data_IF_544202574310
#
_entry.id   IF_544202574310
#
_cell.length_a   1.000
_cell.length_b   1.000
_cell.length_c   1.000
_cell.angle_alpha   90.00
_cell.angle_beta   90.00
_cell.angle_gamma   90.00
#
_symmetry.space_group_name_H-M   'P 1'
#
loop_
_entity.id
_entity.type
_entity.pdbx_description
1 polymer ?
#
# COMPACT_ATOMS: atom_id res chain seq x y z
N UNK A 1 22.07 22.98 -16.65
CA UNK A 1 20.78 22.75 -16.25
C UNK A 1 20.86 21.92 -15.16
N UNK A 2 20.36 22.02 -13.83
CA UNK A 2 21.07 21.77 -12.33
C UNK A 2 20.39 20.65 -12.43
N UNK A 3 21.00 19.20 -12.41
CA UNK A 3 20.45 18.19 -12.52
C UNK A 3 19.90 17.48 -11.19
N UNK A 4 20.02 18.36 -9.80
CA UNK A 4 19.31 18.26 -8.81
C UNK A 4 18.18 18.95 -8.74
N UNK A 5 17.92 20.15 -9.71
CA UNK A 5 16.95 20.94 -9.56
C UNK A 5 15.27 20.13 -10.24
N UNK A 6 16.31 19.03 -11.15
CA UNK A 6 15.03 18.38 -11.84
C UNK A 6 14.73 16.83 -11.09
N UNK A 7 15.70 16.51 -9.95
CA UNK A 7 14.69 15.50 -9.20
C UNK A 7 13.66 15.77 -8.38
N UNK A 8 13.87 16.59 -7.60
CA UNK A 8 13.30 17.54 -6.54
C UNK A 8 12.06 18.28 -7.58
N UNK A 9 11.87 18.67 -8.47
CA UNK A 9 11.02 19.03 -9.26
C UNK A 9 10.08 17.65 -9.75
N UNK A 10 10.79 16.96 -10.23
CA UNK A 10 10.01 15.23 -10.12
C UNK A 10 8.89 14.71 -9.03
N UNK A 11 9.60 14.38 -7.72
CA UNK A 11 9.33 13.72 -6.86
C UNK A 11 8.16 14.80 -6.22
N UNK A 12 8.16 16.07 -6.25
CA UNK A 12 7.02 16.81 -6.05
C UNK A 12 6.10 16.61 -6.93
N UNK A 13 6.21 16.65 -8.04
CA UNK A 13 5.21 16.52 -9.00
C UNK A 13 4.57 15.03 -8.79
N UNK A 14 5.36 14.38 -8.57
CA UNK A 14 4.86 12.31 -8.12
C UNK A 14 3.81 12.44 -6.89
N UNK A 15 4.64 13.11 -6.13
CA UNK A 15 3.73 13.21 -4.89
C UNK A 15 2.49 14.02 -4.74
N UNK A 16 3.02 15.34 -5.65
CA UNK A 16 1.19 15.90 -5.49
C UNK A 16 0.25 15.11 -6.48
N UNK A 17 0.65 14.29 -7.36
CA UNK A 17 -0.26 12.99 -8.43
C UNK A 17 -0.55 12.12 -7.49
N UNK A 18 0.05 11.58 -6.79
CA UNK A 18 -0.70 10.18 -5.72
C UNK A 18 -1.68 11.35 -5.10
N UNK A 19 -1.10 12.13 -3.75
CA UNK A 19 -1.64 13.14 -2.69
C UNK A 19 -2.72 13.72 -3.75
N UNK A 20 -3.28 13.80 -4.88
CA UNK A 20 -4.52 14.24 -5.58
C UNK A 20 -5.21 13.18 -5.62
N UNK A 21 -4.33 12.07 -6.25
CA UNK A 21 -5.67 10.66 -6.13
C UNK A 21 -6.14 10.50 -4.64
N UNK A 22 -5.63 10.82 -3.69
CA UNK A 22 -6.10 10.32 -2.68
C UNK A 22 -7.33 11.49 -2.12
N UNK A 23 -6.79 12.81 -2.49
CA UNK A 23 -7.95 13.93 -2.01
C UNK A 23 -9.67 13.52 -3.11
N UNK A 24 -9.17 12.83 -4.53
CA UNK A 24 -9.79 12.35 -5.45
C UNK A 24 -11.20 11.75 -5.00
N UNK A 25 -10.70 10.51 -3.54
CA UNK A 25 -11.13 9.93 -2.91
C UNK A 25 -12.07 10.45 -2.13
N UNK A 26 -12.27 11.71 -1.99
CA UNK A 26 -13.07 12.70 -0.46
C UNK A 26 -14.38 12.55 -1.36
N UNK A 27 -15.34 12.57 -2.39
CA UNK A 27 -16.38 12.42 -2.74
C UNK A 27 -17.12 11.39 -2.27
N UNK A 28 -16.85 10.47 -2.05
CA UNK A 28 -16.75 8.87 -1.47
C UNK A 28 -16.54 8.83 -0.16
N UNK A 29 -15.99 9.76 0.74
CA UNK A 29 -15.98 10.05 2.15
C UNK A 29 -16.80 10.55 2.98
N UNK A 30 -17.47 11.70 1.63
CA UNK A 30 -19.05 12.51 2.23
C UNK A 30 -19.85 11.43 3.03
N UNK A 31 -20.13 10.08 2.03
CA UNK A 31 -20.77 8.91 2.92
C UNK A 31 -19.71 8.17 3.87
N UNK A 32 -18.42 8.41 4.46
CA UNK A 32 -18.47 7.78 5.40
C UNK A 32 -19.02 7.43 6.50
N UNK A 33 -19.50 8.13 7.59
CA UNK A 33 -20.40 7.50 8.83
C UNK A 33 -21.22 5.96 8.03
N UNK A 34 -21.88 5.84 6.41
CA UNK A 34 -22.03 5.07 6.01
C UNK A 34 -21.35 3.78 5.81
N UNK A 35 -20.27 4.23 5.56
CA UNK A 35 -19.43 3.26 5.06
C UNK A 35 -18.51 2.22 6.72
N UNK A 36 -18.80 3.10 7.78
CA UNK A 36 -18.10 2.79 8.94
C UNK A 36 -19.96 1.66 9.44
N UNK A 37 -20.92 2.16 9.37
CA UNK A 37 -21.72 1.66 9.81
C UNK A 37 -22.14 0.13 8.94
N UNK A 38 -21.82 0.32 7.50
CA UNK A 38 -22.14 -1.08 6.83
C UNK A 38 -20.66 -2.03 6.97
N UNK A 39 -19.60 -1.26 7.96
CA UNK A 39 -18.85 -2.32 8.56
C UNK A 39 -19.40 -2.88 9.89
N UNK A 40 -19.89 -2.42 10.30
CA UNK A 40 -20.54 -2.37 11.90
C UNK A 40 -19.64 -2.14 12.66
N UNK A 41 -18.76 -0.58 12.41
CA UNK A 41 -17.09 -0.32 13.08
C UNK A 41 -18.42 0.90 13.81
N UNK A 42 -18.37 1.11 15.51
CA UNK A 42 -18.68 2.20 15.85
C UNK A 42 -17.35 2.93 15.73
N UNK A 43 -17.46 4.58 15.92
CA UNK A 43 -16.72 5.29 15.94
C UNK A 43 -16.27 6.05 17.12
N UNK A 44 -15.23 5.40 17.59
CA UNK A 44 -14.96 5.98 19.46
C UNK A 44 -14.40 7.39 19.45
N UNK A 45 -13.87 7.82 20.42
CA UNK A 45 -13.21 9.05 21.05
C UNK A 45 -11.62 9.18 20.20
N UNK A 46 -11.09 7.88 19.86
CA UNK A 46 -10.32 7.60 19.31
C UNK A 46 -10.07 7.31 18.00
N UNK A 47 -9.91 8.32 16.89
CA UNK A 47 -9.72 7.98 15.74
C UNK A 47 -8.67 6.90 15.36
N UNK A 48 -7.54 6.77 15.99
CA UNK A 48 -7.11 5.75 15.81
C UNK A 48 -6.78 4.05 16.21
N UNK A 49 -8.02 4.44 17.22
CA UNK A 49 -8.49 3.12 17.71
C UNK A 49 -9.43 3.03 16.45
N UNK A 50 -10.37 3.38 16.17
CA UNK A 50 -11.15 3.26 15.21
C UNK A 50 -10.98 2.76 13.82
N UNK A 51 -9.75 3.48 13.17
CA UNK A 51 -8.74 3.01 11.91
C UNK A 51 -8.39 1.75 12.28
N UNK A 52 -7.45 1.71 13.31
CA UNK A 52 -7.12 -0.15 13.38
C UNK A 52 -8.74 -0.71 13.47
N UNK A 53 -9.26 -1.21 14.14
CA UNK A 53 -10.78 -1.76 13.83
C UNK A 53 -10.97 -1.50 12.07
N UNK A 54 -11.12 -0.47 11.39
CA UNK A 54 -11.39 -0.45 10.50
C UNK A 54 -10.26 -1.82 9.45
N UNK A 55 -9.36 -1.08 9.78
CA UNK A 55 -7.74 -2.33 9.00
C UNK A 55 -8.03 -3.61 9.38
N UNK A 56 -8.27 -4.19 10.59
CA UNK A 56 -8.74 -5.68 10.91
C UNK A 56 -9.94 -6.10 10.37
N UNK A 57 -11.25 -5.01 10.15
CA UNK A 57 -11.76 -5.64 9.43
C UNK A 57 -12.05 -5.59 7.85
N UNK A 58 -11.22 -4.74 7.42
CA UNK A 58 -10.39 -5.11 6.14
C UNK A 58 -10.24 -6.34 5.63
N UNK A 59 -8.94 -6.65 6.60
CA UNK A 59 -7.63 -8.02 6.53
C UNK A 59 -8.99 -8.90 6.63
N UNK A 60 -9.87 -8.88 7.36
CA UNK A 60 -10.94 -10.27 7.94
C UNK A 60 -11.81 -10.31 7.17
N UNK A 61 -12.35 -9.44 6.43
CA UNK A 61 -13.79 -8.85 5.19
C UNK A 61 -13.83 -9.22 3.88
N UNK A 62 -12.31 -8.73 3.67
CA UNK A 62 -12.19 -8.54 2.19
C UNK A 62 -11.35 -9.37 1.54
N UNK A 63 -11.76 -9.80 0.49
CA UNK A 63 -10.60 -10.57 -0.80
C UNK A 63 -10.26 -10.13 -1.19
N UNK A 64 -8.58 -9.97 -1.03
CA UNK A 64 -8.14 -9.50 -2.16
C UNK A 64 -7.33 -9.88 -3.57
N UNK A 65 -8.27 -9.58 -4.69
CA UNK A 65 -8.19 -10.71 -5.64
C UNK A 65 -6.72 -10.61 -6.46
N UNK A 66 -6.30 -12.34 -7.07
CA UNK A 66 -4.48 -11.60 -7.64
C UNK A 66 -5.02 -10.87 -9.26
N UNK A 67 -4.20 -9.68 -8.96
CA UNK A 67 -4.18 -9.27 -10.18
C UNK A 67 -3.20 -10.30 -10.71
N UNK A 68 -3.53 -10.21 -12.46
CA UNK A 68 -3.17 -10.89 -13.65
C UNK A 68 -1.71 -10.30 -13.67
N UNK A 69 -0.79 -11.60 -13.95
CA UNK A 69 1.09 -10.68 -14.04
C UNK A 69 0.93 -9.97 -14.98
N UNK A 70 0.18 -10.22 -16.14
CA UNK A 70 0.04 -9.64 -17.17
C UNK A 70 -0.24 -7.74 -16.72
N UNK A 71 -1.24 -7.73 -16.22
CA UNK A 71 -1.62 -6.36 -15.81
C UNK A 71 -0.91 -6.06 -14.68
N UNK A 72 -0.06 -6.65 -14.04
CA UNK A 72 0.92 -5.91 -12.68
C UNK A 72 2.29 -5.25 -13.35
N UNK A 73 2.83 -6.02 -14.51
CA UNK A 73 4.16 -5.46 -15.47
C UNK A 73 3.73 -3.67 -16.03
N UNK A 74 2.44 -3.26 -15.29
CA UNK A 74 2.01 -1.80 -16.09
C UNK A 74 2.13 -0.53 -15.03
N UNK A 75 2.75 -0.11 -14.94
CA UNK A 75 3.08 0.98 -14.16
C UNK A 75 2.61 1.35 -13.00
N UNK A 76 2.65 1.21 -11.49
CA UNK A 76 2.32 1.00 -10.85
C UNK A 76 1.47 2.33 -10.43
N UNK A 77 1.72 2.97 -11.08
CA UNK A 77 1.54 4.70 -10.43
C UNK A 77 1.43 5.55 -11.56
N UNK A 78 1.69 5.17 -12.76
CA UNK A 78 1.90 6.22 -13.72
C UNK A 78 0.25 5.74 -14.48
N UNK A 79 -0.36 6.63 -14.22
CA UNK A 79 -1.54 7.23 -14.67
C UNK A 79 -2.89 6.87 -14.59
N UNK A 80 -3.58 8.29 -13.48
CA UNK A 80 -5.09 8.30 -13.17
C UNK A 80 -6.03 7.24 -14.51
N UNK A 81 -5.41 7.17 -15.16
CA UNK A 81 -6.32 6.44 -16.37
C UNK A 81 -6.92 4.97 -15.97
N UNK A 82 -6.25 4.20 -14.97
CA UNK A 82 -6.47 3.09 -14.91
C UNK A 82 -7.65 2.86 -13.21
N UNK A 83 -7.46 4.24 -12.77
CA UNK A 83 -8.86 4.38 -11.77
C UNK A 83 -10.06 4.73 -12.32
N UNK A 84 -10.22 4.77 -13.72
CA UNK A 84 -11.52 4.99 -14.38
C UNK A 84 -12.25 3.84 -14.37
N UNK A 85 -11.57 2.70 -13.99
CA UNK A 85 -12.41 1.21 -13.60
C UNK A 85 -11.93 0.48 -12.42
N UNK A 86 -10.85 0.97 -11.44
CA UNK A 86 -11.06 0.72 -10.08
C UNK A 86 -12.39 0.84 -9.21
N UNK A 87 -12.97 -0.15 -8.22
CA UNK A 87 -13.54 -0.04 -7.25
C UNK A 87 -12.83 0.98 -6.44
N UNK A 88 -14.68 1.86 -6.48
CA UNK A 88 -14.32 3.08 -5.07
C UNK A 88 -13.89 2.62 -3.70
N UNK A 89 -13.61 2.93 -2.48
CA UNK A 89 -13.77 2.60 -1.46
C UNK A 89 -15.49 2.02 -0.89
N UNK A 90 -16.27 2.49 -1.53
CA UNK A 90 -17.63 2.09 -0.93
C UNK A 90 -18.09 0.68 -1.83
N UNK A 91 -17.55 0.76 -3.33
CA UNK A 91 -17.80 -0.82 -3.68
C UNK A 91 -17.05 -1.93 -2.93
N UNK A 92 -15.54 -1.55 -2.56
CA UNK A 92 -14.57 -2.54 -1.79
C UNK A 92 -15.17 -3.22 -1.09
N UNK A 93 -15.68 -2.12 0.44
CA UNK A 93 -16.80 -2.24 1.52
C UNK A 93 -17.99 -3.23 1.26
N UNK A 94 -18.68 -3.02 -0.28
CA UNK A 94 -19.57 -3.40 0.07
C UNK A 94 -19.49 -4.97 -0.76
N UNK A 95 -19.03 -4.88 -1.68
CA UNK A 95 -18.31 -6.11 -3.12
C UNK A 95 -17.36 -7.08 -1.94
N UNK A 96 -16.51 -6.45 -0.84
CA UNK A 96 -15.73 -7.47 0.28
C UNK A 96 -14.80 -8.19 -0.72
N UNK A 97 -14.54 -7.40 -1.44
CA UNK A 97 -13.45 -7.52 -2.75
C UNK A 97 -12.78 -6.65 -3.47
N UNK A 98 -10.89 -6.37 -3.66
CA UNK A 98 -10.45 -6.00 -4.62
C UNK A 98 -9.19 -5.94 -4.59
N UNK A 99 -8.74 -5.47 -5.63
CA UNK A 99 -7.14 -5.71 -5.77
C UNK A 99 -6.38 -5.39 -4.92
N UNK A 100 -4.84 -5.40 -4.47
CA UNK A 100 -4.25 -5.01 -3.53
C UNK A 100 -4.49 -3.47 -3.21
N UNK A 101 -4.17 -2.66 -4.33
CA UNK A 101 -4.66 -1.33 -4.51
C UNK A 101 -5.90 -0.24 -4.17
N UNK A 102 -6.44 -1.93 -4.66
CA UNK A 102 -8.07 -1.09 -3.86
C UNK A 102 -8.05 -0.91 -2.85
N UNK A 103 -7.70 -1.74 -1.78
CA UNK A 103 -7.73 -2.30 -0.75
C UNK A 103 -7.04 -1.16 0.29
N UNK A 104 -5.64 -0.67 -0.19
CA UNK A 104 -5.21 0.33 0.30
C UNK A 104 -5.22 1.64 0.22
N UNK A 105 -6.13 2.00 -0.98
CA UNK A 105 -6.77 2.63 -0.95
C UNK A 105 -7.53 3.09 -0.41
N UNK A 106 -8.53 2.26 -0.25
CA UNK A 106 -9.73 2.21 0.80
C UNK A 106 -9.19 2.18 2.42
N UNK A 107 -8.12 2.00 2.98
CA UNK A 107 -7.48 2.14 3.96
C UNK A 107 -7.36 3.70 3.95
N UNK A 108 -6.45 4.12 3.01
CA UNK A 108 -5.88 5.14 3.39
C UNK A 108 -7.23 6.51 2.85
N UNK A 109 -8.57 6.39 2.49
CA UNK A 109 -9.27 6.90 2.21
C UNK A 109 -10.23 7.30 3.65
N UNK A 110 -10.48 5.57 4.59
CA UNK A 110 -10.46 5.49 5.78
C UNK A 110 -9.63 6.62 6.94
N UNK A 111 -8.29 6.22 6.44
CA UNK A 111 -7.84 6.94 7.55
C UNK A 111 -7.84 8.34 7.33
N UNK A 112 -7.84 9.08 5.83
CA UNK A 112 -8.29 10.33 5.60
C UNK A 112 -9.31 10.89 6.31
N UNK A 113 -10.71 10.06 6.56
CA UNK A 113 -11.72 10.46 7.05
C UNK A 113 -11.86 10.74 8.12
N UNK A 114 -11.03 9.57 9.15
CA UNK A 114 -10.97 9.53 10.66
C UNK A 114 -9.81 10.76 10.45
N UNK A 115 -9.76 11.66 10.65
CA UNK A 115 -8.27 12.76 10.09
C UNK A 115 -6.84 12.18 10.79
N UNK A 116 -6.83 10.82 10.48
CA UNK A 116 -6.08 10.65 11.17
C UNK A 116 -4.58 10.33 10.26
N UNK A 117 -3.16 11.25 10.96
CA UNK A 117 -1.93 11.32 10.37
C UNK A 117 -1.68 10.20 9.39
N UNK A 118 -1.34 10.63 7.81
CA UNK A 118 -1.06 8.91 6.91
C UNK A 118 -0.11 9.61 6.29
N UNK A 119 0.72 8.90 5.54
CA UNK A 119 1.57 8.93 4.87
C UNK A 119 2.30 7.69 3.42
N UNK A 120 2.46 7.99 2.72
CA UNK A 120 2.46 6.88 1.57
C UNK A 120 4.40 6.44 1.47
N UNK A 121 4.17 5.09 1.93
CA UNK A 121 5.86 4.99 1.49
C UNK A 121 5.83 3.82 0.18
N UNK A 122 6.45 4.48 -0.98
CA UNK A 122 6.97 3.63 -1.74
C UNK A 122 7.87 2.75 -1.20
N UNK A 123 7.90 1.17 -1.79
CA UNK A 123 8.99 0.33 -1.24
C UNK A 123 9.04 -0.35 -2.33
N UNK A 124 10.55 -0.89 -2.45
CA UNK A 124 10.71 -1.53 -3.82
C UNK A 124 11.02 -2.93 -3.12
N UNK A 125 10.76 -4.39 -3.15
CA UNK A 125 11.30 -5.25 -3.09
C UNK A 125 12.83 -5.51 -2.48
N UNK A 126 13.57 -6.19 -1.68
CA UNK A 126 14.88 -5.43 -1.21
C UNK A 126 15.41 -6.77 -1.90
N UNK A 127 14.69 -7.82 -2.41
CA UNK A 127 15.82 -9.10 -3.20
C UNK A 127 16.03 -8.95 -4.67
N UNK A 128 15.27 -7.82 -4.75
CA UNK A 128 15.58 -7.43 -6.48
C UNK A 128 16.05 -6.10 -6.68
N UNK A 129 15.76 -4.85 -5.84
CA UNK A 129 16.51 -3.31 -6.27
C UNK A 129 16.14 -2.36 -4.94
N UNK A 130 17.07 -1.59 -4.87
CA UNK A 130 17.06 -0.92 -3.82
C UNK A 130 16.11 0.94 -4.31
N UNK A 131 15.71 1.43 -3.32
CA UNK A 131 15.51 2.94 -3.37
C UNK A 131 16.83 3.73 -4.19
N UNK A 132 16.64 4.28 -5.04
CA UNK A 132 17.52 5.38 -5.90
C UNK A 132 16.69 6.03 -6.29
N UNK A 133 16.79 7.62 -5.39
CA UNK A 133 16.05 8.79 -5.92
C UNK A 133 16.61 9.70 -7.54
N UNK A 134 17.30 9.28 -7.88
CA UNK A 134 18.02 9.62 -9.28
C UNK A 134 17.69 9.17 -10.37
N UNK A 135 16.85 7.69 -10.42
CA UNK A 135 15.90 7.19 -11.06
C UNK A 135 14.52 8.16 -11.82
N UNK A 136 14.51 8.67 -11.04
CA UNK A 136 12.96 9.95 -11.84
C UNK A 136 11.89 8.80 -12.53
N UNK A 137 11.65 7.73 -11.72
CA UNK A 137 10.81 6.81 -12.20
C UNK A 137 9.82 6.14 -10.99
N UNK A 138 8.90 6.05 -10.81
CA UNK A 138 7.62 5.19 -9.90
C UNK A 138 7.81 3.70 -10.44
N UNK A 139 8.05 3.00 -11.26
CA UNK A 139 8.06 2.04 -12.39
C UNK A 139 9.06 1.40 -11.71
N UNK A 140 9.59 1.51 -10.49
CA UNK A 140 11.00 0.91 -10.04
C UNK A 140 10.49 0.00 -8.54
N UNK A 141 9.26 0.66 -7.53
CA UNK A 141 8.83 0.43 -6.43
C UNK A 141 7.89 -0.70 -6.96
N UNK A 142 7.26 -1.90 -6.05
CA UNK A 142 6.90 -3.03 -5.89
C UNK A 142 5.67 -3.18 -5.43
N UNK A 143 5.71 -2.27 -4.09
CA UNK A 143 4.70 -2.07 -3.47
C UNK A 143 3.97 -0.27 -2.75
N UNK A 144 3.07 -0.14 -2.19
CA UNK A 144 3.15 1.11 -1.58
C UNK A 144 2.27 0.31 0.21
N UNK A 145 2.86 1.00 0.96
CA UNK A 145 2.97 1.19 1.99
C UNK A 145 2.06 2.15 2.84
N UNK A 146 1.35 2.07 4.27
CA UNK A 146 0.95 3.02 4.67
C UNK A 146 1.75 3.64 5.89
N UNK A 147 1.82 4.78 6.09
CA UNK A 147 2.43 4.97 7.50
C UNK A 147 1.72 6.16 8.15
N UNK A 148 1.79 5.43 9.65
CA UNK A 148 0.60 6.14 10.27
C UNK A 148 1.03 6.71 11.43
N UNK A 149 0.53 7.76 11.71
CA UNK A 149 1.37 8.67 13.07
C UNK A 149 3.06 8.55 12.11
N UNK A 150 3.71 10.23 12.94
CA UNK A 150 4.88 10.43 12.14
C UNK A 150 4.38 11.69 11.36
N UNK A 151 4.46 12.92 12.03
CA UNK A 151 4.68 14.03 11.45
C UNK A 151 5.74 14.73 10.75
N UNK A 152 6.23 14.93 9.41
CA UNK A 152 7.09 15.48 8.66
C UNK A 152 8.88 15.07 9.29
N UNK A 153 9.16 14.41 10.18
CA UNK A 153 10.28 14.51 10.86
C UNK A 153 10.33 13.81 12.48
N UNK A 154 9.58 13.21 12.60
CA UNK A 154 9.20 12.28 14.06
C UNK A 154 8.71 10.74 13.39
N UNK A 155 9.60 10.27 12.62
CA UNK A 155 9.53 8.71 12.11
C UNK A 155 9.63 7.62 13.00
N UNK A 156 9.98 7.78 14.46
CA UNK A 156 10.18 6.94 15.31
C UNK A 156 9.28 6.14 15.89
N UNK A 157 8.00 7.11 15.89
CA UNK A 157 6.61 6.67 16.12
C UNK A 157 5.76 6.07 15.38
N UNK A 158 5.67 6.01 14.11
CA UNK A 158 5.08 6.31 13.37
C UNK A 158 4.90 4.18 13.11
N UNK A 159 3.96 4.09 12.43
CA UNK A 159 3.52 2.54 12.28
C UNK A 159 3.01 2.27 11.17
N UNK A 160 3.80 1.42 10.28
CA UNK A 160 4.07 1.12 8.75
C UNK A 160 2.92 0.22 9.04
N UNK A 161 1.90 -0.23 7.77
CA UNK A 161 0.70 -1.35 7.69
C UNK A 161 0.87 -1.44 5.88
N UNK A 162 0.35 -2.55 5.68
CA UNK A 162 -0.62 -3.02 4.64
C UNK A 162 -1.58 -3.78 4.59
N UNK A 163 -2.60 -2.98 4.28
CA UNK A 163 -3.79 -3.51 4.35
C UNK A 163 -4.24 -4.62 3.14
N UNK A 164 -3.27 -4.73 2.07
CA UNK A 164 -3.27 -5.59 0.68
C UNK A 164 -2.84 -6.80 1.94
N UNK A 165 -1.87 -7.22 2.53
CA UNK A 165 -1.33 -7.82 2.75
C UNK A 165 -1.36 -9.28 3.08
N UNK A 166 -2.71 -9.08 4.43
CA UNK A 166 -3.23 -9.91 5.38
C UNK A 166 -2.79 -10.30 6.67
N UNK A 167 -1.43 -9.03 6.78
CA UNK A 167 -1.25 -9.17 7.91
C UNK A 167 -1.63 -8.99 9.05
N UNK A 168 -1.10 -9.11 10.61
CA UNK A 168 -1.71 -7.99 11.68
C UNK A 168 -1.66 -6.61 11.72
N UNK A 169 -2.21 -5.61 12.08
CA UNK A 169 -1.60 -3.80 12.12
C UNK A 169 -0.32 -3.85 12.72
N UNK A 170 0.26 -3.12 12.01
CA UNK A 170 1.46 -2.80 11.94
C UNK A 170 3.14 -3.82 11.49
N UNK A 171 2.19 -4.81 10.86
CA UNK A 171 3.42 -6.03 10.23
C UNK A 171 2.90 -5.40 8.90
N UNK A 172 4.64 -5.51 8.26
CA UNK A 172 4.31 -5.75 6.87
C UNK A 172 5.50 -6.81 5.88
N UNK A 173 5.27 -7.37 4.54
CA UNK A 173 6.29 -8.34 4.85
C UNK A 173 7.30 -8.31 4.50
N UNK A 174 7.97 -9.54 4.70
CA UNK A 174 9.63 -9.25 5.33
C UNK A 174 10.32 -8.49 4.12
N UNK A 175 9.93 -8.38 3.10
CA UNK A 175 10.83 -8.18 2.07
C UNK A 175 10.86 -6.96 1.98
N UNK A 176 9.89 -6.21 2.62
CA UNK A 176 9.28 -4.63 2.40
C UNK A 176 10.06 -4.49 4.03
N UNK A 177 10.89 -4.73 4.95
CA UNK A 177 11.22 -4.40 6.20
C UNK A 177 13.14 -4.07 6.00
N UNK A 178 13.62 -3.37 7.01
CA UNK A 178 14.96 -3.29 6.46
C UNK A 178 15.31 -2.16 5.64
N UNK A 179 14.87 -1.51 4.98
CA UNK A 179 14.98 -0.52 3.81
C UNK A 179 14.76 0.69 4.05
N UNK A 180 14.92 1.54 3.30
CA UNK A 180 15.05 3.10 2.87
C UNK A 180 13.62 3.10 1.62
N UNK A 181 12.39 3.34 2.02
CA UNK A 181 11.59 4.11 1.22
C UNK A 181 11.48 4.99 0.83
N UNK A 182 10.39 5.15 -0.01
CA UNK A 182 10.36 6.78 -0.58
C UNK A 182 9.09 7.15 0.26
N UNK A 183 9.45 8.12 1.26
CA UNK A 183 8.05 9.12 1.74
C UNK A 183 7.56 10.00 0.86
N UNK A 184 6.15 9.54 0.46
CA UNK A 184 5.73 10.86 -0.10
C UNK A 184 5.06 12.16 0.82
N UNK A 185 5.35 13.33 0.61
CA UNK A 185 5.46 14.51 1.67
C UNK A 185 4.47 15.80 0.34
N UNK A 186 4.27 16.59 1.19
CA UNK A 186 3.41 17.83 0.32
C UNK A 186 4.61 18.87 -0.23
N UNK A 187 5.89 18.63 0.15
CA UNK A 187 7.32 18.91 0.02
C UNK A 187 7.90 18.32 -1.35
N UNK A 188 7.62 16.71 -1.46
CA UNK A 188 8.47 15.61 -2.71
C UNK A 188 8.47 14.80 -2.12
N UNK A 189 9.45 13.83 -1.98
CA UNK A 189 9.65 12.44 -1.32
C UNK A 189 11.10 12.86 -0.16
N UNK A 190 10.87 12.17 0.75
CA UNK A 190 12.02 12.05 1.61
C UNK A 190 12.13 10.53 1.90
N UNK A 191 13.36 10.31 2.22
CA UNK A 191 14.35 8.92 2.88
C UNK A 191 13.39 8.19 3.63
N UNK A 192 12.75 7.32 3.99
CA UNK A 192 12.37 6.21 5.11
C UNK A 192 12.56 5.42 5.57
N UNK A 193 13.21 5.48 6.81
CA UNK A 193 13.34 3.87 6.86
C UNK A 193 12.43 2.82 7.16
N UNK A 194 12.08 1.45 6.83
CA UNK A 194 10.98 0.69 7.56
C UNK A 194 12.16 0.09 8.53
N UNK A 195 11.41 -0.05 9.93
CA UNK A 195 12.52 -0.97 10.89
C UNK A 195 12.44 -2.31 10.58
N UNK A 196 14.19 -3.27 10.69
CA UNK A 196 13.80 -4.58 10.32
C UNK A 196 13.31 -4.68 11.51
N UNK A 197 12.39 -6.44 10.67
CA UNK A 197 11.38 -6.94 11.79
C UNK A 197 11.88 -8.53 11.14
N UNK A 198 11.94 -8.87 12.63
CA UNK A 198 12.40 -10.96 12.07
C UNK A 198 11.07 -11.30 11.43
N UNK A 199 10.60 -11.96 10.64
CA UNK A 199 10.03 -12.23 9.77
C UNK A 199 8.86 -13.17 11.16
N UNK A 200 7.78 -12.88 11.38
CA UNK A 200 6.51 -13.41 11.93
C UNK A 200 6.25 -14.88 11.61
N UNK A 201 6.00 -15.58 12.39
CA UNK A 201 5.32 -16.93 11.99
C UNK A 201 4.51 -17.08 10.89
N UNK A 202 3.36 -15.86 10.42
CA UNK A 202 2.54 -15.82 9.85
C UNK A 202 3.56 -15.33 8.52
N UNK A 203 4.33 -14.26 8.54
CA UNK A 203 5.10 -14.36 7.12
C UNK A 203 5.63 -15.68 6.40
N UNK A 204 5.54 -16.47 6.94
CA UNK A 204 6.41 -17.87 6.30
C UNK A 204 4.99 -18.76 5.90
N UNK A 205 4.10 -18.73 6.87
CA UNK A 205 2.91 -18.89 5.53
C UNK A 205 2.06 -18.49 4.49
N UNK A 206 2.11 -17.33 4.78
CA UNK A 206 1.31 -15.88 3.08
C UNK A 206 2.47 -16.52 1.99
N UNK A 207 3.92 -16.78 2.61
CA UNK A 207 5.29 -16.80 1.25
C UNK A 207 5.09 -18.63 0.99
N UNK A 208 4.72 -18.97 2.16
CA UNK A 208 4.59 -20.96 1.36
C UNK A 208 3.24 -21.23 0.59
N UNK A 209 2.13 -20.41 1.25
CA UNK A 209 0.94 -20.17 0.83
C UNK A 209 1.07 -20.17 -1.45
N UNK A 210 1.98 -19.18 -1.53
CA UNK A 210 2.24 -19.02 -3.02
C UNK A 210 2.89 -20.10 -3.47
N UNK A 211 3.02 -21.20 -3.41
CA UNK A 211 3.74 -22.38 -4.15
C UNK A 211 2.25 -23.61 -4.28
N UNK A 212 1.45 -23.22 -4.92
CA UNK A 212 0.55 -24.05 -5.19
C UNK A 212 1.15 -24.53 -6.83
N UNK A 213 1.37 -25.86 -6.72
CA UNK A 213 1.90 -26.36 -8.35
C UNK A 213 0.31 -26.51 -9.31
N UNK A 214 0.84 -25.78 -10.71
CA UNK A 214 0.63 -26.56 -11.27
C UNK A 214 0.40 -28.08 -12.05
N UNK A 215 -0.44 -28.89 -12.90
CA UNK A 215 -0.26 -30.08 -12.86
C UNK A 215 1.44 -30.77 -13.60
N UNK A 216 1.33 -32.08 -12.54
CA UNK A 216 2.62 -32.34 -12.95
C UNK A 216 3.23 -32.74 -14.28
N UNK A 217 3.99 -31.70 -14.08
CA UNK A 217 5.07 -32.14 -15.76
C UNK A 217 5.60 -33.36 -15.12
N UNK A 218 5.27 -34.20 -16.22
CA UNK A 218 5.77 -35.86 -16.30
C UNK A 218 7.27 -35.29 -16.53
N UNK A 219 8.09 -36.52 -15.62
CA UNK A 219 9.73 -36.09 -15.66
C UNK A 219 9.86 -37.10 -16.73
N UNK A 220 10.28 -36.24 -17.83
CA UNK A 220 11.06 -36.06 -18.85
C UNK A 220 12.72 -36.97 -18.90
N UNK A 221 12.64 -37.98 -18.58
CA UNK A 221 14.35 -39.10 -18.81
C UNK A 221 15.26 -38.40 -20.21
N UNK A 222 15.74 -37.63 -19.50
CA UNK A 222 16.82 -37.78 -20.80
C UNK A 222 17.64 -39.10 -20.91
N UNK A 223 17.49 -39.66 -22.23
CA UNK A 223 18.50 -40.65 -22.54
C UNK A 223 19.63 -40.12 -22.74
N UNK A 224 20.91 -39.98 -21.95
CA UNK A 224 22.23 -39.66 -22.23
C UNK A 224 22.80 -38.44 -22.95
#
# INVERSE_FOLDING_TARGET
MDPEASDADFWRKEAHRVLATIGGLTPSLRRFSGLLETMALERTSDSLETLRAAYEWLRESVSVEEVDPVERDLPYLVGARRFLKSRTPADVIDERRGTPEEVRLTFLALAKALGVEHQIALVTDRTVRHWQREWRSTEHFDATLTVIGGRDDECSAATVVDAASGLPWGEVPSRDTGIIAALLTSEGVSDFEIPEREPSRSDAAVSAGRTRCGPQAASASFPW
#
